data_IF_680339612034
#
_entry.id   IF_680339612034
#
_cell.length_a   1.000
_cell.length_b   1.000
_cell.length_c   1.000
_cell.angle_alpha   90.00
_cell.angle_beta   90.00
_cell.angle_gamma   90.00
#
_symmetry.space_group_name_H-M   'P 1'
#
loop_
_entity.id
_entity.type
_entity.pdbx_description
1 polymer ?
#
# COMPACT_ATOMS: atom_id res chain seq x y z
N UNK A 1 -9.04 -10.33 -13.09
CA UNK A 1 -8.38 -9.30 -12.97
C UNK A 1 -9.43 -8.28 -12.05
N UNK A 2 -8.18 -7.53 -11.86
CA UNK A 2 -8.70 -6.66 -10.35
C UNK A 2 -8.33 -5.40 -10.24
N UNK A 3 -8.85 -4.52 -10.15
CA UNK A 3 -7.82 -2.89 -10.15
C UNK A 3 -8.76 -2.33 -9.05
N UNK A 4 -7.60 -1.65 -8.35
CA UNK A 4 -7.70 -0.89 -7.08
C UNK A 4 -6.87 0.51 -7.45
N UNK A 5 -7.77 1.44 -6.23
CA UNK A 5 -7.71 3.05 -6.18
C UNK A 5 -7.91 3.35 -4.73
N UNK A 6 -7.17 3.97 -4.43
CA UNK A 6 -7.25 4.45 -2.86
C UNK A 6 -6.41 5.97 -2.47
N UNK A 7 -6.83 6.11 -1.97
CA UNK A 7 -6.47 7.39 -0.74
C UNK A 7 -5.92 7.40 0.05
N UNK A 8 -4.93 7.67 1.10
CA UNK A 8 -4.51 7.67 2.49
C UNK A 8 -4.18 8.96 3.28
N UNK A 9 -4.88 9.72 4.23
CA UNK A 9 -4.03 10.92 4.96
C UNK A 9 -4.25 10.14 6.32
N UNK A 10 -2.59 9.98 7.00
CA UNK A 10 -2.72 9.81 8.54
C UNK A 10 -1.80 10.77 9.52
N UNK A 11 -1.90 10.95 10.36
CA UNK A 11 -1.02 12.18 11.05
C UNK A 11 0.04 10.96 11.58
N UNK A 12 1.24 11.18 11.57
CA UNK A 12 2.53 10.97 11.96
C UNK A 12 2.67 10.83 13.30
N UNK A 13 3.15 10.41 14.37
CA UNK A 13 3.53 9.73 15.37
C UNK A 13 4.98 10.66 16.45
N UNK A 14 5.11 11.08 15.20
CA UNK A 14 6.05 12.68 15.99
C UNK A 14 5.78 13.31 15.18
N UNK A 15 6.11 14.62 16.49
CA UNK A 15 5.44 16.61 16.69
C UNK A 15 6.76 17.00 16.39
N UNK A 16 7.62 17.30 15.33
CA UNK A 16 8.94 18.34 16.06
C UNK A 16 8.82 19.55 16.10
N UNK A 17 9.35 20.25 17.45
CA UNK A 17 8.86 21.57 17.31
C UNK A 17 7.59 21.77 17.46
N UNK A 18 6.75 20.53 18.39
CA UNK A 18 5.50 20.81 18.74
C UNK A 18 4.07 20.68 17.45
N UNK A 19 4.82 20.63 16.57
CA UNK A 19 4.16 20.50 15.01
C UNK A 19 3.55 19.46 14.87
N UNK A 20 1.94 19.39 14.85
CA UNK A 20 1.71 17.87 13.74
C UNK A 20 1.66 17.81 12.52
N UNK A 21 2.12 16.68 12.01
CA UNK A 21 2.60 16.83 10.47
C UNK A 21 1.83 15.25 9.96
N UNK A 22 1.90 15.33 8.75
CA UNK A 22 0.68 14.43 7.94
C UNK A 22 1.49 13.80 6.94
N UNK A 23 0.82 12.71 6.13
CA UNK A 23 1.18 11.38 5.34
C UNK A 23 0.06 11.71 4.56
N UNK A 24 -0.06 11.66 2.91
CA UNK A 24 -0.69 11.75 2.89
C UNK A 24 -0.44 11.40 1.18
N UNK A 25 -1.28 10.25 0.80
CA UNK A 25 -0.84 9.09 -0.64
C UNK A 25 -2.06 8.58 -0.95
N UNK A 26 -2.34 8.62 -2.24
CA UNK A 26 -2.84 8.04 -3.71
C UNK A 26 -1.98 7.15 -3.87
N UNK A 27 -3.09 5.78 -3.95
CA UNK A 27 -2.50 4.81 -4.27
C UNK A 27 -3.03 4.01 -5.12
N UNK A 28 -2.62 3.12 -6.17
CA UNK A 28 -3.88 2.34 -7.57
C UNK A 28 -2.56 1.07 -7.41
N UNK A 29 -3.51 -0.15 -8.10
CA UNK A 29 -2.80 -1.61 -8.05
C UNK A 29 -4.10 -2.29 -9.15
N UNK A 30 -2.65 -3.68 -9.74
CA UNK A 30 -3.72 -4.20 -10.45
C UNK A 30 -3.20 -6.04 -9.68
N UNK A 31 -4.61 -6.64 -10.05
CA UNK A 31 -4.27 -8.45 -9.23
C UNK A 31 -4.49 -8.81 -10.94
N UNK A 32 -3.70 -9.48 -10.93
CA UNK A 32 -3.12 -10.07 -12.74
C UNK A 32 -3.59 -11.75 -11.90
N UNK A 33 -4.46 -12.37 -13.14
CA UNK A 33 -4.42 -14.09 -12.56
C UNK A 33 -3.44 -14.73 -12.94
N UNK A 34 -2.21 -15.46 -12.06
CA UNK A 34 -1.40 -16.15 -12.99
C UNK A 34 -2.47 -17.75 -12.98
N UNK A 35 -1.69 -17.69 -14.41
CA UNK A 35 -2.03 -19.29 -14.59
C UNK A 35 -1.40 -20.41 -14.11
N UNK A 36 -2.26 -21.31 -13.93
CA UNK A 36 -1.56 -22.49 -13.29
C UNK A 36 -2.01 -23.71 -14.14
N UNK A 37 -1.52 -24.86 -13.76
CA UNK A 37 -1.88 -26.23 -14.36
C UNK A 37 -3.10 -26.45 -13.69
N UNK A 38 -3.38 -26.30 -12.83
CA UNK A 38 -4.75 -27.14 -12.32
C UNK A 38 -5.49 -26.03 -11.50
N UNK A 39 -7.25 -26.29 -11.79
CA UNK A 39 -8.28 -25.36 -11.31
C UNK A 39 -8.19 -25.18 -10.29
N UNK A 40 -7.43 -25.84 -8.92
CA UNK A 40 -7.01 -25.78 -7.51
C UNK A 40 -5.76 -25.18 -6.87
N UNK A 41 -5.24 -24.46 -8.16
CA UNK A 41 -4.10 -23.72 -7.95
C UNK A 41 -4.12 -22.56 -8.34
N UNK A 42 -5.28 -21.92 -7.45
CA UNK A 42 -5.45 -20.54 -7.81
C UNK A 42 -4.16 -19.32 -7.57
N UNK A 43 -3.36 -18.81 -8.20
CA UNK A 43 -2.72 -17.71 -8.10
C UNK A 43 -2.91 -16.44 -8.71
N UNK A 44 -2.24 -15.28 -8.11
CA UNK A 44 -2.62 -14.08 -8.41
C UNK A 44 -1.58 -13.38 -7.96
N UNK A 45 -1.16 -12.32 -9.03
CA UNK A 45 0.21 -11.01 -8.85
C UNK A 45 -0.47 -10.08 -8.57
N UNK A 46 -0.05 -9.37 -7.28
CA UNK A 46 -0.63 -7.56 -7.28
C UNK A 46 0.54 -6.88 -7.64
N UNK A 47 0.24 -6.07 -8.02
CA UNK A 47 1.18 -4.57 -8.19
C UNK A 47 0.60 -3.62 -7.90
N UNK A 48 0.80 -3.10 -6.90
CA UNK A 48 0.42 -2.06 -6.54
C UNK A 48 1.89 -0.65 -6.59
N UNK A 49 0.68 0.86 -6.70
CA UNK A 49 1.98 1.83 -6.88
C UNK A 49 1.12 2.96 -5.77
N UNK A 50 2.33 3.60 -5.05
CA UNK A 50 1.66 4.85 -4.19
C UNK A 50 2.35 5.94 -4.42
N UNK A 51 1.94 6.62 -4.47
CA UNK A 51 2.67 8.56 -4.72
C UNK A 51 1.97 9.20 -3.37
N UNK A 52 2.65 9.80 -2.56
CA UNK A 52 2.79 10.12 -1.60
C UNK A 52 3.76 11.31 -0.84
N UNK A 53 2.96 12.20 0.11
CA UNK A 53 3.57 13.16 0.31
C UNK A 53 4.02 13.23 1.75
N UNK A 54 4.92 13.39 2.38
CA UNK A 54 4.58 13.37 4.21
C UNK A 54 5.82 14.58 4.43
N UNK A 55 4.98 15.09 5.86
CA UNK A 55 5.35 16.25 6.74
C UNK A 55 5.01 17.77 6.14
N UNK A 56 5.79 18.70 6.50
CA UNK A 56 4.86 20.56 5.93
C UNK A 56 6.12 21.23 6.15
N UNK A 57 5.87 22.62 5.75
CA UNK A 57 6.76 22.96 5.29
C UNK A 57 6.18 24.15 6.41
N UNK A 58 5.40 24.24 7.28
CA UNK A 58 4.97 25.26 7.52
C UNK A 58 6.21 25.69 9.10
N UNK A 59 6.49 27.15 8.82
CA UNK A 59 7.38 27.54 10.50
C UNK A 59 6.19 27.79 11.30
N UNK A 60 7.62 27.72 12.46
CA UNK A 60 6.48 28.33 13.48
C UNK A 60 7.20 28.87 14.91
N UNK A 61 7.20 29.27 15.65
CA UNK A 61 8.18 30.32 16.77
C UNK A 61 8.95 28.78 17.36
N UNK A 62 9.14 27.83 17.19
CA UNK A 62 10.08 26.91 17.99
C UNK A 62 11.07 26.19 16.69
N UNK A 63 10.78 26.52 15.44
CA UNK A 63 10.93 25.90 14.25
C UNK A 63 11.06 27.25 12.98
N UNK A 64 11.77 28.54 13.32
CA UNK A 64 11.44 29.36 11.95
C UNK A 64 11.95 29.13 10.88
N UNK A 65 12.52 27.92 10.56
CA UNK A 65 12.89 27.48 9.13
C UNK A 65 11.76 26.46 8.66
N UNK A 66 11.04 26.13 9.03
CA UNK A 66 10.17 24.91 8.97
C UNK A 66 10.45 23.44 8.81
N UNK A 67 9.47 23.13 8.87
CA UNK A 67 9.43 21.28 8.85
C UNK A 67 9.99 20.81 7.45
N UNK A 68 10.67 19.46 7.23
CA UNK A 68 10.55 19.22 5.87
C UNK A 68 9.53 18.41 5.35
N UNK A 69 9.57 18.45 3.97
CA UNK A 69 8.24 17.76 3.42
C UNK A 69 9.19 17.06 1.88
N UNK A 70 8.69 15.62 2.00
CA UNK A 70 9.14 14.58 1.28
C UNK A 70 8.14 14.43 0.63
N UNK A 71 8.20 14.32 -0.67
CA UNK A 71 7.87 13.35 -1.71
C UNK A 71 8.42 11.84 -1.39
N UNK A 72 7.66 10.87 -1.73
CA UNK A 72 7.79 9.42 -2.24
C UNK A 72 7.16 9.13 -3.04
N UNK A 73 7.68 8.04 -4.00
CA UNK A 73 6.63 6.34 -4.52
C UNK A 73 7.37 5.06 -4.17
N UNK A 74 6.37 4.52 -4.03
CA UNK A 74 6.14 2.94 -3.01
C UNK A 74 6.17 2.33 -4.47
N UNK A 75 6.25 0.87 -4.39
CA UNK A 75 5.83 0.20 -5.63
C UNK A 75 6.34 -1.41 -4.79
N UNK A 76 4.85 -2.04 -4.71
CA UNK A 76 4.87 -3.19 -4.16
C UNK A 76 4.43 -4.28 -5.35
N UNK A 77 4.73 -5.44 -5.19
CA UNK A 77 4.96 -6.35 -5.59
C UNK A 77 4.70 -7.66 -4.41
N UNK A 78 3.39 -8.16 -5.03
CA UNK A 78 2.70 -9.55 -4.01
C UNK A 78 2.06 -10.38 -4.73
N UNK A 79 2.49 -12.21 -4.15
CA UNK A 79 2.04 -12.84 -4.85
C UNK A 79 1.43 -13.57 -3.75
N UNK A 80 -0.19 -14.13 -4.12
CA UNK A 80 -1.04 -14.70 -3.45
C UNK A 80 -1.17 -16.08 -3.81
N UNK A 81 -0.88 -17.01 -3.53
CA UNK A 81 -1.34 -18.27 -3.87
C UNK A 81 -2.48 -19.00 -2.87
N UNK A 82 -3.65 -19.20 -3.64
CA UNK A 82 -4.99 -19.89 -3.17
C UNK A 82 -4.82 -21.33 -3.57
N UNK A 83 -4.56 -22.30 -2.70
CA UNK A 83 -4.65 -23.68 -2.89
C UNK A 83 -4.96 -24.11 -2.15
N UNK A 84 -6.50 -25.02 -2.35
CA UNK A 84 -7.76 -25.66 -1.74
C UNK A 84 -7.08 -27.23 -1.32
N UNK A 85 -6.91 -27.23 0.31
CA UNK A 85 -5.78 -27.87 1.04
C UNK A 85 -6.91 -29.09 1.26
N UNK A 86 -8.13 -28.78 1.33
CA UNK A 86 -9.33 -29.59 1.73
C UNK A 86 -10.90 -30.09 0.61
N UNK A 87 -10.08 -31.50 0.05
CA UNK A 87 -11.05 -32.00 -1.27
C UNK A 87 -11.69 -32.99 -0.41
N UNK A 88 -12.71 -33.01 -0.24
CA UNK A 88 -13.61 -34.04 -0.15
C UNK A 88 -14.05 -34.96 -1.03
N UNK A 89 -13.41 -36.60 -1.22
CA UNK A 89 -13.13 -37.28 -2.18
C UNK A 89 -14.55 -38.18 -1.82
N UNK A 90 -15.40 -38.39 -3.07
CA UNK A 90 -16.06 -39.16 -3.35
C UNK A 90 -15.71 -40.72 -2.97
N UNK A 91 -15.75 -41.42 -2.22
CA UNK A 91 -15.81 -42.63 -2.40
C UNK A 91 -16.74 -43.43 -2.48
N UNK A 92 -17.05 -44.07 -3.55
CA UNK A 92 -17.56 -45.07 -4.54
C UNK A 92 -17.14 -46.50 -3.87
#
# INVERSE_FOLDING_TARGET
MTYRAGISAAQLPYRPAGQTLYDRAVSWGFSLPVPSATPLEAASMNLAFTYGQRGNTDPNVDNPNGNVREDYVRVQLGLTLNNRWFIKRRIE
#
